data_IF_607382856138
#
_entry.id   IF_607382856138
#
_cell.length_a   1.000
_cell.length_b   1.000
_cell.length_c   1.000
_cell.angle_alpha   90.00
_cell.angle_beta   90.00
_cell.angle_gamma   90.00
#
_symmetry.space_group_name_H-M   'P 1'
#
loop_
_entity.id
_entity.type
_entity.pdbx_description
1 polymer ?
#
# COMPACT_ATOMS: atom_id res chain seq x y z
N UNK A 1 -24.12 -1.94 -12.59
CA UNK A 1 -23.63 -0.66 -12.33
C UNK A 1 -22.70 -0.78 -11.18
N UNK A 2 -21.76 -0.57 -11.05
CA UNK A 2 -20.26 -0.69 -10.11
C UNK A 2 -20.40 0.11 -8.89
N UNK A 3 -20.47 -0.64 -7.72
CA UNK A 3 -21.09 -0.12 -6.11
C UNK A 3 -19.46 0.57 -5.21
N UNK A 4 -18.39 -0.18 -5.49
CA UNK A 4 -17.55 0.45 -4.45
C UNK A 4 -15.76 -0.10 -5.20
N UNK A 5 -15.19 0.62 -5.09
CA UNK A 5 -13.72 0.09 -5.44
C UNK A 5 -12.90 -1.02 -4.17
N UNK A 6 -12.84 -2.10 -4.22
CA UNK A 6 -12.44 -3.09 -3.58
C UNK A 6 -10.94 -2.82 -2.80
N UNK A 7 -10.06 -2.63 -4.25
CA UNK A 7 -8.40 -2.43 -3.62
C UNK A 7 -7.78 -1.58 -4.69
N UNK A 8 -7.02 -0.92 -3.94
CA UNK A 8 -6.09 -0.04 -4.57
C UNK A 8 -4.47 -0.42 -4.64
N UNK A 9 -3.86 -0.50 -5.56
CA UNK A 9 -2.70 -1.09 -5.54
C UNK A 9 -1.71 0.07 -5.66
N UNK A 10 -0.73 0.63 -4.93
CA UNK A 10 0.63 1.67 -5.06
C UNK A 10 1.77 0.94 -5.75
N UNK A 11 2.46 0.86 -6.40
CA UNK A 11 3.62 1.29 -6.68
C UNK A 11 4.82 2.29 -5.60
N UNK A 12 5.81 1.78 -4.80
CA UNK A 12 6.50 2.70 -4.84
C UNK A 12 8.26 2.02 -4.67
N UNK A 13 9.17 3.24 -4.99
CA UNK A 13 10.33 3.20 -5.41
C UNK A 13 11.52 2.53 -3.86
N UNK A 14 10.83 2.65 -2.81
CA UNK A 14 11.46 2.65 -1.10
C UNK A 14 10.33 2.19 -0.38
N UNK A 15 10.30 1.41 0.01
CA UNK A 15 9.17 0.33 1.22
C UNK A 15 9.86 1.09 2.25
N UNK A 16 10.81 1.35 2.89
CA UNK A 16 10.85 1.93 4.38
C UNK A 16 10.78 3.71 4.09
N UNK A 17 10.84 4.09 3.35
CA UNK A 17 10.23 5.80 2.96
C UNK A 17 8.64 5.56 2.99
N UNK A 18 8.06 4.89 2.15
CA UNK A 18 6.71 4.51 2.24
C UNK A 18 6.25 4.18 3.43
N UNK A 19 6.64 2.98 4.37
CA UNK A 19 6.32 2.81 5.65
C UNK A 19 6.16 3.75 6.34
N UNK A 20 6.93 4.50 6.69
CA UNK A 20 7.06 5.61 7.67
C UNK A 20 5.94 6.87 7.11
N UNK A 21 5.94 6.61 5.76
CA UNK A 21 4.57 7.95 5.33
C UNK A 21 3.04 7.21 5.89
N UNK A 22 3.00 6.29 5.33
CA UNK A 22 1.37 5.46 5.60
C UNK A 22 1.30 5.14 6.94
N UNK A 23 2.83 4.68 7.65
CA UNK A 23 2.54 4.34 8.90
C UNK A 23 3.00 5.87 9.99
N UNK A 24 3.38 6.27 9.58
CA UNK A 24 3.50 7.10 11.24
C UNK A 24 2.95 9.04 10.77
N UNK A 25 3.00 9.34 9.29
CA UNK A 25 2.60 10.92 8.97
C UNK A 25 0.79 10.25 9.04
N UNK A 26 0.36 9.17 8.28
CA UNK A 26 -1.21 9.07 8.51
C UNK A 26 -1.77 7.82 9.24
N UNK A 27 -0.79 7.63 10.13
CA UNK A 27 -1.07 6.85 11.22
C UNK A 27 -2.08 5.41 10.78
N UNK A 28 -1.60 4.88 9.59
CA UNK A 28 -2.22 3.66 9.25
C UNK A 28 -1.91 2.52 9.56
N UNK A 29 -2.69 1.66 10.18
CA UNK A 29 -2.08 0.45 11.01
C UNK A 29 -1.91 -0.54 9.38
N UNK A 30 -0.73 -1.26 9.53
CA UNK A 30 -0.98 -2.49 8.50
C UNK A 30 -2.20 -3.55 8.88
N UNK A 31 -2.93 -3.52 7.87
CA UNK A 31 -3.73 -4.85 8.11
C UNK A 31 -3.00 -6.02 7.39
N UNK A 32 -2.14 -6.55 6.44
CA UNK A 32 -1.28 -7.39 5.94
C UNK A 32 -0.10 -7.02 5.97
N UNK A 33 0.70 -7.76 6.06
CA UNK A 33 2.18 -7.78 5.29
C UNK A 33 3.15 -8.84 5.19
N UNK A 34 3.08 -8.81 3.99
CA UNK A 34 4.02 -9.70 2.83
C UNK A 34 5.24 -9.40 2.28
N UNK A 35 6.17 -10.55 1.22
CA UNK A 35 6.55 -10.56 0.67
C UNK A 35 8.77 -10.19 1.23
N UNK A 36 8.52 -10.27 2.38
CA UNK A 36 9.24 -9.49 3.43
C UNK A 36 9.27 -7.89 3.89
N UNK A 37 7.76 -7.55 3.64
CA UNK A 37 6.85 -6.25 3.40
C UNK A 37 7.84 -5.36 2.30
N UNK A 38 8.28 -6.38 1.16
CA UNK A 38 7.76 -5.33 0.03
C UNK A 38 6.52 -5.16 -0.82
N UNK A 39 5.36 -6.12 0.51
CA UNK A 39 3.81 -5.74 0.35
C UNK A 39 3.08 -4.98 2.02
N UNK A 40 2.65 -3.99 1.97
CA UNK A 40 1.90 -3.83 2.92
C UNK A 40 0.15 -3.05 2.82
N UNK A 41 -0.72 -3.73 3.84
CA UNK A 41 -2.19 -3.11 3.02
C UNK A 41 -2.94 -2.51 4.02
N UNK A 42 -3.42 -1.79 4.17
CA UNK A 42 -4.18 -0.74 4.74
C UNK A 42 -5.47 -0.97 4.34
N UNK A 43 -6.31 -1.09 5.49
CA UNK A 43 -7.78 -1.20 5.23
C UNK A 43 -7.97 0.07 5.50
N UNK A 44 -8.82 0.58 4.64
CA UNK A 44 -9.78 1.88 4.81
C UNK A 44 -11.24 2.39 4.29
N UNK A 45 -12.08 1.32 5.74
CA UNK A 45 -13.05 1.08 5.40
C UNK A 45 -13.89 -0.10 4.56
N UNK A 46 -14.35 -0.18 3.55
CA UNK A 46 -14.63 -0.80 2.87
C UNK A 46 -13.46 -1.11 1.76
N UNK A 47 -12.55 -0.14 1.52
CA UNK A 47 -11.15 -0.28 0.45
C UNK A 47 -9.70 -0.63 0.93
N UNK A 48 -9.24 -1.83 0.63
CA UNK A 48 -7.98 -1.77 1.08
C UNK A 48 -6.89 -0.87 0.07
N UNK A 49 -6.33 -0.62 0.65
CA UNK A 49 -4.98 -0.02 0.38
C UNK A 49 -3.76 -0.70 -0.24
N UNK A 50 -3.34 -1.10 -0.93
CA UNK A 50 -1.66 -1.72 -1.08
C UNK A 50 -1.18 -1.23 -1.39
N UNK A 51 -0.07 -1.20 -0.85
CA UNK A 51 1.89 -0.40 -1.10
C UNK A 51 2.65 -1.86 -1.71
N UNK A 52 3.07 -1.32 -2.30
CA UNK A 52 3.86 -2.28 -3.26
C UNK A 52 5.22 -1.92 -3.82
N UNK A 53 5.99 -2.61 -3.26
CA UNK A 53 7.60 -2.20 -3.74
C UNK A 53 8.55 -3.43 -4.33
N UNK A 54 8.27 -3.42 -5.93
CA UNK A 54 8.66 -4.46 -6.64
C UNK A 54 9.43 -3.76 -7.74
N UNK A 55 11.25 -4.45 -8.19
CA UNK A 55 11.66 -4.16 -9.18
C UNK A 55 10.91 -3.90 -10.65
N UNK A 56 10.25 -4.80 -10.82
CA UNK A 56 9.61 -4.65 -12.33
C UNK A 56 7.62 -4.22 -12.01
N UNK A 57 7.71 -3.36 -11.20
CA UNK A 57 7.00 -2.56 -10.97
C UNK A 57 7.07 -1.41 -10.25
N UNK A 58 7.27 -0.08 -11.44
CA UNK A 58 7.65 1.20 -10.84
C UNK A 58 6.41 1.87 -10.97
N UNK A 59 6.35 3.01 -9.67
CA UNK A 59 5.59 4.27 -10.15
C UNK A 59 5.21 4.85 -11.47
N UNK A 60 4.32 5.33 -11.50
CA UNK A 60 3.77 5.87 -12.60
C UNK A 60 4.59 7.16 -13.02
N UNK A 61 5.23 8.03 -13.84
CA UNK A 61 5.90 8.82 -14.03
C UNK A 61 5.26 10.43 -13.72
#
# INVERSE_FOLDING_TARGET
MIKEVAFIAIAVSDKERARKFYQETLELKPARTQMDGAWVEYDLGPTTVGVGCHPAWKPSR
#
